data_IF_225097195458
#
_entry.id   IF_225097195458
#
_cell.length_a   1.000
_cell.length_b   1.000
_cell.length_c   1.000
_cell.angle_alpha   90.00
_cell.angle_beta   90.00
_cell.angle_gamma   90.00
#
_symmetry.space_group_name_H-M   'P 1'
#
loop_
_entity.id
_entity.type
_entity.pdbx_description
1 polymer ?
#
# COMPACT_ATOMS: atom_id res chain seq x y z
N UNK A 1 -12.93 -0.18 -1.63
CA UNK A 1 -11.79 0.83 -2.00
C UNK A 1 -10.52 0.59 -3.24
N UNK A 2 -9.37 -0.42 -2.31
CA UNK A 2 -8.89 -1.02 -3.50
C UNK A 2 -9.43 -2.12 -5.03
N UNK A 3 -10.61 -2.76 -4.67
CA UNK A 3 -11.13 -3.56 -5.92
C UNK A 3 -12.31 -2.86 -6.20
N UNK A 4 -12.48 -0.98 -6.12
CA UNK A 4 -12.90 -0.70 -7.12
C UNK A 4 -11.83 0.06 -8.30
N UNK A 5 -10.30 0.09 -7.87
CA UNK A 5 -9.25 0.70 -9.05
C UNK A 5 -9.71 -0.37 -10.28
N UNK A 6 -10.07 0.33 -11.09
CA UNK A 6 -9.91 -0.30 -12.56
C UNK A 6 -8.95 -1.12 -12.96
N UNK A 7 -7.85 -1.24 -12.69
CA UNK A 7 -6.79 -2.06 -13.45
C UNK A 7 -6.01 -3.44 -12.02
N UNK A 8 -6.52 -4.16 -12.70
CA UNK A 8 -6.21 -5.77 -11.40
C UNK A 8 -4.56 -5.35 -11.30
N UNK A 9 -3.48 -5.26 -11.84
CA UNK A 9 -2.38 -4.83 -12.15
C UNK A 9 -2.13 -3.82 -10.96
N UNK A 10 -3.03 -2.45 -11.06
CA UNK A 10 -2.56 -2.20 -10.12
C UNK A 10 -3.13 -2.21 -8.50
N UNK A 11 -3.81 -3.37 -8.80
CA UNK A 11 -4.72 -3.85 -7.39
C UNK A 11 -3.58 -4.45 -6.50
N UNK A 12 -2.80 -5.54 -7.45
CA UNK A 12 -1.51 -6.77 -7.33
C UNK A 12 -0.21 -5.22 -7.04
N UNK A 13 0.23 -4.54 -7.17
CA UNK A 13 1.49 -3.71 -7.22
C UNK A 13 1.29 -2.75 -6.10
N UNK A 14 -0.50 -2.52 -5.88
CA UNK A 14 -0.62 -2.15 -4.58
C UNK A 14 0.14 -2.65 -3.35
N UNK A 15 -0.77 -4.08 -3.19
CA UNK A 15 -0.59 -4.75 -2.49
C UNK A 15 0.97 -4.85 -1.80
N UNK A 16 1.80 -5.43 -2.78
CA UNK A 16 2.76 -5.32 -2.72
C UNK A 16 3.52 -3.79 -1.96
N UNK A 17 3.55 -2.72 -2.26
CA UNK A 17 3.84 -1.62 -1.96
C UNK A 17 3.55 -1.53 -0.02
N UNK A 18 2.10 -1.71 0.29
CA UNK A 18 1.79 -1.31 1.27
C UNK A 18 2.29 -2.62 2.59
N UNK A 19 2.54 -4.11 1.54
CA UNK A 19 3.17 -5.10 2.48
C UNK A 19 4.45 -4.46 2.93
N UNK A 20 5.45 -3.71 2.13
CA UNK A 20 6.94 -3.65 1.75
C UNK A 20 6.52 -2.25 3.05
N UNK A 21 5.95 -1.88 2.76
CA UNK A 21 6.13 -0.25 3.59
C UNK A 21 4.74 0.18 4.59
N UNK A 22 5.04 0.24 5.91
CA UNK A 22 4.25 -0.09 6.98
C UNK A 22 3.42 1.11 7.01
N UNK A 23 2.56 1.77 5.85
CA UNK A 23 2.11 2.84 6.07
C UNK A 23 0.72 3.37 6.18
N UNK A 24 0.31 4.19 7.22
CA UNK A 24 -0.86 4.44 8.33
C UNK A 24 -2.54 3.91 6.67
N UNK A 25 -2.62 3.14 7.24
CA UNK A 25 -4.12 3.37 6.98
C UNK A 25 -4.94 3.76 7.81
N UNK A 26 -6.20 4.46 6.59
CA UNK A 26 -7.19 5.69 7.40
C UNK A 26 -8.59 4.85 7.59
N UNK A 27 -9.42 5.14 8.11
CA UNK A 27 -10.73 3.99 8.54
C UNK A 27 -11.58 4.06 7.69
N UNK A 28 -11.36 4.99 6.37
CA UNK A 28 -12.42 5.18 5.39
C UNK A 28 -11.42 4.18 3.92
N UNK A 29 -10.09 3.43 4.55
CA UNK A 29 -9.82 2.69 3.60
C UNK A 29 -8.89 3.43 2.50
N UNK A 30 -8.13 4.12 3.25
CA UNK A 30 -6.89 5.15 2.38
C UNK A 30 -5.76 5.15 2.63
N UNK A 31 -4.86 5.85 2.20
CA UNK A 31 -3.46 5.28 3.30
C UNK A 31 -2.67 6.71 3.05
N UNK A 32 -1.82 6.97 3.64
CA UNK A 32 -1.27 7.74 4.37
C UNK A 32 0.15 7.87 3.28
N UNK A 33 0.14 8.45 2.81
CA UNK A 33 1.77 8.65 1.92
C UNK A 33 2.61 9.97 2.06
N UNK A 34 3.85 10.09 1.29
CA UNK A 34 4.50 11.44 1.84
C UNK A 34 4.97 11.84 0.00
N UNK A 35 5.54 13.43 0.32
CA UNK A 35 5.44 14.32 -1.28
C UNK A 35 6.50 15.09 -0.58
N UNK A 36 7.59 15.60 -1.62
CA UNK A 36 8.48 16.58 -1.29
C UNK A 36 7.81 17.37 -2.45
N UNK A 37 7.91 19.14 -1.90
CA UNK A 37 6.94 20.06 -2.40
C UNK A 37 8.25 21.26 -2.34
N UNK A 38 8.05 22.18 -3.07
CA UNK A 38 9.08 23.08 -3.03
C UNK A 38 8.56 24.34 -1.98
N UNK A 39 9.85 25.14 -1.63
CA UNK A 39 9.01 25.95 -0.31
C UNK A 39 7.69 26.65 -0.74
N UNK A 40 7.36 27.11 -1.94
CA UNK A 40 6.13 27.36 -2.47
C UNK A 40 4.57 26.50 -2.54
N UNK A 41 4.91 25.45 -1.91
CA UNK A 41 4.32 23.84 -1.70
C UNK A 41 3.93 23.72 -3.26
N UNK A 42 4.36 24.08 -4.66
CA UNK A 42 4.76 23.69 -5.61
C UNK A 42 4.63 22.42 -6.14
N UNK A 43 4.42 21.35 -6.66
CA UNK A 43 4.96 19.77 -7.07
C UNK A 43 7.20 20.41 -7.81
N UNK A 44 7.30 19.62 -7.14
CA UNK A 44 9.20 20.02 -7.23
C UNK A 44 9.78 19.96 -8.82
N UNK A 45 8.81 19.10 -10.01
CA UNK A 45 9.82 18.90 -10.93
C UNK A 45 8.85 19.79 -11.93
N UNK A 46 7.40 20.61 -12.58
CA UNK A 46 6.42 21.31 -13.47
C UNK A 46 6.29 21.96 -12.40
N UNK A 47 5.88 22.49 -11.32
CA UNK A 47 5.27 23.52 -10.37
C UNK A 47 3.72 23.72 -10.79
N UNK A 48 3.55 23.48 -10.90
CA UNK A 48 1.99 23.23 -11.40
C UNK A 48 0.91 22.86 -10.70
N UNK A 49 0.84 21.83 -9.64
CA UNK A 49 -0.16 21.66 -8.93
C UNK A 49 0.26 22.46 -7.33
N UNK A 50 -0.29 22.94 -7.25
CA UNK A 50 -0.81 22.99 -6.02
C UNK A 50 -0.81 22.25 -4.71
N UNK A 51 0.06 22.16 -3.33
CA UNK A 51 0.37 21.08 -2.26
C UNK A 51 0.05 21.87 -0.71
N UNK A 52 -0.19 22.44 -0.92
CA UNK A 52 -0.68 23.53 0.16
C UNK A 52 -1.46 22.64 1.06
N UNK A 53 -1.75 22.57 2.47
CA UNK A 53 -2.65 21.70 3.08
C UNK A 53 -4.18 21.85 2.95
N UNK A 54 -4.91 20.98 2.84
CA UNK A 54 -6.43 20.79 2.37
C UNK A 54 -6.93 20.97 0.76
N UNK A 55 -5.66 21.00 -0.07
CA UNK A 55 -5.43 21.00 -1.71
C UNK A 55 -6.06 19.03 -2.25
N UNK A 56 -6.35 19.42 -3.11
CA UNK A 56 -6.74 17.82 -3.68
C UNK A 56 -6.25 17.64 -5.15
N UNK A 57 -4.93 17.15 -5.28
CA UNK A 57 -4.06 17.04 -6.69
C UNK A 57 -4.97 16.05 -7.66
N UNK A 58 -5.59 16.27 -8.49
CA UNK A 58 -6.25 15.31 -9.30
C UNK A 58 -5.85 15.99 -11.12
N UNK A 59 -5.57 14.70 -11.64
CA UNK A 59 -5.35 14.66 -13.27
C UNK A 59 -6.18 13.37 -13.99
N UNK A 60 -6.84 13.06 -15.24
CA UNK A 60 -7.03 12.21 -15.58
C UNK A 60 -6.24 11.13 -15.62
N UNK A 61 -6.50 9.79 -15.07
CA UNK A 61 -6.00 8.42 -14.93
C UNK A 61 -5.58 8.23 -16.14
N UNK A 62 -5.76 8.57 -17.45
CA UNK A 62 -5.52 8.14 -18.52
C UNK A 62 -4.14 8.75 -18.79
N UNK A 63 -3.59 10.04 -17.89
CA UNK A 63 -2.64 11.26 -18.48
C UNK A 63 -1.75 9.97 -17.42
N UNK A 64 -1.52 9.18 -17.12
CA UNK A 64 -1.09 8.43 -15.60
C UNK A 64 -0.20 7.43 -16.31
N UNK A 65 1.35 7.64 -16.35
CA UNK A 65 1.48 6.20 -16.78
C UNK A 65 1.65 4.94 -16.10
N UNK A 66 1.20 3.69 -16.79
CA UNK A 66 0.74 2.63 -16.25
C UNK A 66 2.01 1.12 -15.89
N UNK A 67 2.84 1.92 -16.97
CA UNK A 67 4.24 1.17 -17.21
C UNK A 67 4.77 0.88 -15.70
N UNK A 68 4.13 0.29 -15.60
CA UNK A 68 5.77 -0.29 -13.88
C UNK A 68 7.33 -0.01 -14.30
N UNK A 69 7.93 -0.64 -15.47
CA UNK A 69 9.00 -1.13 -15.46
C UNK A 69 9.78 0.64 -15.79
N UNK A 70 9.11 1.43 -15.95
CA UNK A 70 9.35 2.95 -16.10
C UNK A 70 9.45 3.69 -14.56
N UNK A 71 10.60 4.06 -14.19
CA UNK A 71 10.82 4.98 -13.00
C UNK A 71 10.12 6.19 -12.93
N UNK A 72 10.58 7.43 -14.08
CA UNK A 72 10.13 8.44 -13.82
C UNK A 72 9.79 8.82 -14.91
N UNK A 73 8.41 8.57 -15.01
CA UNK A 73 7.24 9.39 -16.08
C UNK A 73 6.07 9.81 -15.64
N UNK A 74 5.11 10.09 -16.40
CA UNK A 74 3.92 11.33 -16.19
C UNK A 74 2.84 10.50 -14.75
N UNK A 75 3.25 11.13 -14.29
CA UNK A 75 1.79 10.68 -12.76
C UNK A 75 1.99 11.77 -11.79
N UNK A 76 0.96 11.75 -10.69
CA UNK A 76 1.24 12.35 -9.85
C UNK A 76 1.84 11.19 -8.53
N UNK A 77 3.25 11.47 -8.33
CA UNK A 77 4.05 10.67 -6.89
C UNK A 77 3.81 11.39 -5.44
N UNK A 78 3.75 10.45 -5.06
CA UNK A 78 3.85 10.21 -3.78
C UNK A 78 4.65 8.79 -3.25
N UNK A 79 5.21 8.88 -1.98
CA UNK A 79 5.66 7.73 -1.63
C UNK A 79 5.95 7.37 0.08
N UNK A 80 7.55 6.16 0.16
CA UNK A 80 7.74 6.27 2.12
C UNK A 80 8.47 7.61 2.13
N UNK A 81 8.24 7.82 3.58
CA UNK A 81 9.05 8.32 3.99
C UNK A 81 10.61 8.54 3.56
N UNK A 82 11.20 7.86 3.59
CA UNK A 82 12.70 7.64 3.40
C UNK A 82 13.17 7.48 1.77
N UNK A 83 12.21 6.92 1.13
CA UNK A 83 12.14 7.70 -0.53
C UNK A 83 12.02 9.50 -0.51
N UNK A 84 11.17 9.56 -0.35
CA UNK A 84 11.16 11.51 -0.31
C UNK A 84 12.05 11.90 0.31
N UNK A 85 12.68 11.55 1.59
CA UNK A 85 13.74 12.60 2.34
C UNK A 85 14.81 12.11 1.50
N UNK A 86 15.01 10.85 0.92
CA UNK A 86 16.54 11.24 -0.33
C UNK A 86 16.41 12.20 -1.85
N UNK A 87 14.85 12.32 -1.99
CA UNK A 87 14.84 13.12 -3.22
C UNK A 87 14.70 14.79 -2.68
N UNK A 88 14.25 14.58 -1.55
CA UNK A 88 13.48 16.37 -0.99
C UNK A 88 15.02 16.69 -0.72
N UNK A 89 14.86 18.51 -0.48
CA UNK A 89 15.94 19.12 0.28
C UNK A 89 15.64 20.19 1.10
N UNK A 90 15.64 19.10 2.42
CA UNK A 90 14.76 20.25 3.27
C UNK A 90 16.08 21.23 3.32
N UNK A 91 17.22 21.21 3.39
CA UNK A 91 18.32 22.42 3.34
C UNK A 91 18.43 23.47 2.29
N UNK A 92 17.68 23.16 1.16
CA UNK A 92 17.30 23.71 0.38
C UNK A 92 15.67 24.63 0.57
N UNK A 93 15.26 24.22 1.38
CA UNK A 93 13.83 25.14 1.99
C UNK A 93 12.71 24.24 1.13
N UNK A 94 12.63 22.82 1.19
CA UNK A 94 11.76 22.16 0.63
C UNK A 94 10.63 21.49 1.30
N UNK A 95 9.50 21.40 1.74
CA UNK A 95 8.67 20.55 2.08
C UNK A 95 8.28 19.29 2.07
N UNK A 96 8.29 19.04 3.76
CA UNK A 96 7.22 17.60 2.85
C UNK A 96 5.95 17.51 3.63
N UNK A 97 4.89 17.02 2.63
CA UNK A 97 3.43 17.11 3.22
C UNK A 97 3.26 15.36 3.09
N UNK A 98 1.81 15.19 4.00
CA UNK A 98 1.48 14.19 4.19
C UNK A 98 0.07 13.91 3.32
N UNK A 99 0.36 13.02 2.18
CA UNK A 99 -0.95 12.88 1.36
C UNK A 99 -1.67 11.61 1.78
N UNK A 100 -2.87 12.30 1.67
CA UNK A 100 -4.34 10.42 1.87
C UNK A 100 -4.38 10.25 0.61
N UNK A 101 -4.42 9.00 0.10
CA UNK A 101 -4.40 8.11 -1.63
C UNK A 101 -5.80 7.37 -0.62
N UNK A 102 -6.50 7.11 -2.14
CA UNK A 102 -7.26 6.27 -2.12
C UNK A 102 -6.78 5.46 -3.38
N UNK A 103 -6.63 3.83 -2.62
CA UNK A 103 -6.50 2.97 -3.60
C UNK A 103 -7.08 2.56 -4.64
N UNK A 104 -8.19 3.31 -5.09
CA UNK A 104 -8.99 2.96 -6.28
C UNK A 104 -8.13 4.28 -7.31
N UNK A 105 -7.20 4.76 -7.17
CA UNK A 105 -7.03 6.22 -7.39
C UNK A 105 -5.40 6.42 -7.82
N UNK A 106 -4.75 5.29 -7.52
CA UNK A 106 -3.32 4.13 -7.64
C UNK A 106 -3.41 3.71 -9.26
N UNK A 107 -2.24 4.20 -9.77
CA UNK A 107 -2.38 3.54 -11.55
C UNK A 107 -0.92 2.93 -10.70
N UNK A 108 0.10 3.01 -10.92
CA UNK A 108 0.99 2.14 -10.75
C UNK A 108 1.84 2.14 -9.39
N UNK A 109 2.69 1.57 -8.94
CA UNK A 109 3.94 1.13 -8.59
C UNK A 109 5.30 0.73 -9.08
N UNK A 110 6.34 1.70 -9.39
CA UNK A 110 7.31 1.30 -10.25
C UNK A 110 8.23 0.27 -9.33
N UNK A 111 8.86 -0.77 -10.49
CA UNK A 111 9.55 -1.72 -9.82
C UNK A 111 11.43 -1.32 -9.14
N UNK A 112 11.26 0.04 -9.76
CA UNK A 112 12.93 0.36 -10.08
C UNK A 112 13.32 1.20 -8.78
N UNK A 113 12.76 1.29 -7.65
CA UNK A 113 13.13 1.99 -6.75
C UNK A 113 12.44 1.46 -5.15
N UNK A 114 12.72 0.07 -5.43
CA UNK A 114 12.31 -0.90 -4.33
C UNK A 114 11.04 -0.54 -3.76
N UNK A 115 10.20 -0.79 -4.41
CA UNK A 115 8.53 -0.14 -4.33
C UNK A 115 8.64 1.07 -3.08
N UNK A 116 9.57 1.44 -3.27
CA UNK A 116 8.70 2.77 -2.32
C UNK A 116 8.38 4.29 -2.71
N UNK A 117 7.65 4.14 -3.87
CA UNK A 117 6.88 4.81 -4.59
C UNK A 117 5.99 4.72 -5.34
N UNK A 118 4.71 5.49 -5.90
CA UNK A 118 3.17 5.53 -6.61
C UNK A 118 3.16 6.60 -7.53
N UNK A 119 2.29 5.84 -8.10
CA UNK A 119 1.70 7.01 -9.68
C UNK A 119 0.29 7.06 -9.41
N UNK A 120 -0.53 7.86 -8.97
CA UNK A 120 -1.60 7.93 -8.49
C UNK A 120 -2.38 8.87 -9.26
N UNK A 121 -3.95 9.29 -9.52
CA UNK A 121 -4.31 10.01 -10.58
C UNK A 121 -5.10 11.28 -9.41
N UNK A 122 -5.05 10.61 -8.14
CA UNK A 122 -5.56 11.47 -7.19
C UNK A 122 -5.03 11.12 -6.05
N UNK A 123 -4.88 12.53 -5.15
CA UNK A 123 -4.29 12.60 -3.50
C UNK A 123 -4.89 13.79 -3.21
N UNK A 124 -5.25 14.14 -1.56
CA UNK A 124 -5.33 14.96 -1.07
C UNK A 124 -4.29 14.90 0.36
N UNK A 125 -3.82 16.58 0.43
CA UNK A 125 -2.75 17.17 1.05
C UNK A 125 -3.40 17.02 2.46
N UNK A 126 -3.41 16.32 3.20
CA UNK A 126 -3.68 16.51 4.79
C UNK A 126 -2.86 16.94 5.58
N UNK A 127 -1.48 16.84 5.80
CA UNK A 127 -0.96 17.84 6.50
C UNK A 127 0.20 18.02 6.30
N UNK A 128 1.25 19.00 6.95
CA UNK A 128 3.27 19.46 6.51
C UNK A 128 3.61 18.11 7.83
N UNK A 129 4.49 17.64 7.11
CA UNK A 129 5.09 16.80 7.76
C UNK A 129 6.16 17.85 8.65
N UNK A 130 5.98 17.88 10.21
CA UNK A 130 6.96 18.50 11.16
C UNK A 130 8.29 17.58 12.22
N UNK A 131 8.30 16.68 11.57
CA UNK A 131 9.59 15.45 12.02
C UNK A 131 8.55 14.81 13.01
N UNK A 132 8.85 13.85 14.09
CA UNK A 132 8.37 12.46 14.51
C UNK A 132 6.66 12.65 14.25
N UNK A 133 6.62 11.21 13.56
CA UNK A 133 5.43 10.66 13.55
C UNK A 133 4.95 9.87 15.27
N UNK A 134 3.25 10.19 15.05
CA UNK A 134 3.67 9.09 16.29
C UNK A 134 3.28 7.78 16.06
N UNK A 135 3.71 6.73 16.36
CA UNK A 135 3.94 5.35 16.93
C UNK A 135 2.69 5.55 16.38
N UNK A 136 2.45 4.36 14.84
CA UNK A 136 1.31 4.03 14.12
C UNK A 136 -0.04 4.30 15.25
N UNK A 137 -0.55 5.04 15.35
CA UNK A 137 -1.81 5.10 15.96
C UNK A 137 -3.40 3.56 15.90
N UNK A 138 -2.13 2.29 16.23
CA UNK A 138 -2.81 1.21 16.44
C UNK A 138 -2.84 0.61 17.69
N UNK A 139 -4.07 1.26 18.72
CA UNK A 139 -4.58 0.82 19.65
C UNK A 139 -5.52 -0.19 19.30
N UNK A 140 -5.06 -1.47 18.69
CA UNK A 140 -6.37 -2.68 18.99
C UNK A 140 -6.02 -2.88 20.05
N UNK A 141 -6.84 -2.47 20.97
CA UNK A 141 -7.40 -2.51 22.22
C UNK A 141 -8.35 -4.09 21.75
N UNK A 142 -7.52 -5.28 21.41
CA UNK A 142 -8.40 -6.66 21.52
C UNK A 142 -8.61 -6.18 22.91
N UNK A 143 -9.74 -6.25 23.80
CA UNK A 143 -10.20 -6.79 25.13
C UNK A 143 -10.41 -8.28 24.22
N UNK A 144 -9.36 -8.85 25.27
CA UNK A 144 -9.36 -10.12 25.47
C UNK A 144 -10.26 -10.60 26.20
N UNK A 145 -11.84 -10.50 26.18
CA UNK A 145 -12.64 -10.67 27.42
C UNK A 145 -12.14 -12.23 27.96
N UNK A 146 -11.57 -12.04 29.12
CA UNK A 146 -11.13 -12.59 29.70
C UNK A 146 -11.95 -13.99 30.49
N UNK A 147 -12.92 -14.90 29.79
CA UNK A 147 -13.15 -15.88 30.02
C UNK A 147 -11.88 -17.34 30.01
N UNK A 148 -11.92 -16.69 31.35
CA UNK A 148 -11.31 -18.55 31.82
C UNK A 148 -12.65 -18.68 32.65
N UNK A 149 -13.25 -19.91 32.13
CA UNK A 149 -14.20 -20.72 33.07
C UNK A 149 -13.86 -22.29 32.35
N UNK A 150 -12.91 -23.18 33.71
CA UNK A 150 -12.55 -24.24 33.30
C UNK A 150 -13.85 -25.04 33.22
N UNK A 151 -14.07 -25.35 32.30
CA UNK A 151 -14.16 -27.17 31.44
C UNK A 151 -14.76 -26.93 29.70
N UNK A 152 -14.56 -28.29 29.27
CA UNK A 152 -14.35 -29.11 28.15
C UNK A 152 -13.26 -28.08 27.09
N UNK A 153 -12.14 -28.77 27.01
CA UNK A 153 -11.62 -28.73 25.65
C UNK A 153 -12.10 -29.09 24.27
N UNK A 154 -13.00 -29.00 23.87
CA UNK A 154 -13.63 -29.38 22.54
C UNK A 154 -13.34 -28.76 21.26
N UNK A 155 -12.11 -29.27 20.34
CA UNK A 155 -11.56 -28.27 19.46
C UNK A 155 -12.54 -28.82 17.83
N UNK A 156 -13.15 -27.46 17.39
CA UNK A 156 -13.99 -28.29 16.17
C UNK A 156 -13.09 -28.36 14.93
N UNK A 157 -11.53 -29.43 15.68
CA UNK A 157 -10.88 -29.75 14.52
C UNK A 157 -10.89 -31.18 14.53
N UNK A 158 -12.12 -31.98 15.47
CA UNK A 158 -12.58 -33.22 15.66
C UNK A 158 -13.07 -34.02 15.12
N UNK A 159 -13.62 -33.34 14.19
CA UNK A 159 -14.82 -33.83 13.11
C UNK A 159 -14.94 -34.45 11.87
N UNK A 160 -13.67 -34.34 11.34
CA UNK A 160 -12.61 -34.70 10.26
C UNK A 160 -12.22 -35.76 10.60
N UNK A 161 -12.54 -37.07 10.89
CA UNK A 161 -12.35 -38.62 11.09
C UNK A 161 -10.71 -38.85 10.19
N UNK A 162 -9.78 -39.38 11.03
CA UNK A 162 -8.12 -39.92 10.69
C UNK A 162 -8.92 -40.69 9.23
N UNK A 163 -10.06 -41.07 8.71
CA UNK A 163 -10.51 -41.72 7.49
C UNK A 163 -11.08 -40.69 6.44
N UNK A 164 -10.47 -39.80 6.72
CA UNK A 164 -10.88 -38.64 5.47
C UNK A 164 -9.13 -38.60 4.60
N UNK A 165 -7.66 -39.02 4.87
CA UNK A 165 -6.57 -39.05 4.89
C UNK A 165 -6.31 -40.16 4.02
N UNK A 166 -6.53 -41.71 4.64
CA UNK A 166 -6.34 -42.20 4.02
C UNK A 166 -6.73 -42.62 2.47
N UNK A 167 -7.39 -41.96 1.70
CA UNK A 167 -8.51 -41.87 0.72
C UNK A 167 -7.40 -41.22 -0.36
N UNK A 168 -6.04 -41.11 -0.36
CA UNK A 168 -5.40 -40.51 -1.07
C UNK A 168 -3.88 -40.97 -1.61
N UNK A 169 -3.69 -42.07 -0.58
CA UNK A 169 -2.18 -42.84 -0.48
C UNK A 169 -2.04 -43.77 -0.97
N UNK A 170 -3.03 -44.02 -2.36
CA UNK A 170 -3.12 -44.89 -3.37
C UNK A 170 -2.73 -44.51 -4.73
N UNK A 171 -1.66 -44.44 -5.35
CA UNK A 171 -0.92 -44.79 -6.74
C UNK A 171 0.35 -44.18 -7.10
N UNK A 172 1.41 -44.42 -6.36
CA UNK A 172 2.65 -44.81 -7.54
C UNK A 172 2.54 -46.26 -7.47
N UNK A 173 2.04 -46.50 -8.45
CA UNK A 173 2.81 -47.50 -9.35
C UNK A 173 3.14 -47.20 -10.85
N UNK A 174 4.35 -47.42 -10.90
CA UNK A 174 5.47 -47.17 -12.43
C UNK A 174 4.70 -48.90 -13.08
N UNK A 175 4.32 -48.27 -14.53
CA UNK A 175 4.50 -49.86 -15.11
C UNK A 175 5.34 -49.15 -16.31
N UNK A 176 6.51 -49.76 -16.66
CA UNK A 176 7.11 -49.54 -18.06
C UNK A 176 7.01 -50.58 -18.86
N UNK A 177 7.19 -50.54 -20.29
CA UNK A 177 7.35 -51.37 -21.46
C UNK A 177 5.85 -51.51 -22.37
N UNK A 178 6.39 -50.98 -23.61
CA UNK A 178 6.72 -51.55 -25.08
C UNK A 178 5.44 -52.54 -25.51
N UNK A 179 4.48 -51.84 -26.88
CA UNK A 179 4.86 -52.63 -28.34
C UNK A 179 4.62 -51.59 -29.20
#
# INVERSE_FOLDING_TARGET
NLMENPSMQSQQELYDFLEHENLPVTEDGCFLAYKAVRSDFKDKWKGTFDNSVGQVCEMRRAKVDDNRKVGCSQGLHAGALNYVANYGSVDAGDNIVIVKINPQDVVSVPSDCDCEKLRTCKYEVVGLYQGELPKPLYKAEFEADSYVDEDEHQTVYDEYGDDYWDQFDDDEEDDEYDF
#
